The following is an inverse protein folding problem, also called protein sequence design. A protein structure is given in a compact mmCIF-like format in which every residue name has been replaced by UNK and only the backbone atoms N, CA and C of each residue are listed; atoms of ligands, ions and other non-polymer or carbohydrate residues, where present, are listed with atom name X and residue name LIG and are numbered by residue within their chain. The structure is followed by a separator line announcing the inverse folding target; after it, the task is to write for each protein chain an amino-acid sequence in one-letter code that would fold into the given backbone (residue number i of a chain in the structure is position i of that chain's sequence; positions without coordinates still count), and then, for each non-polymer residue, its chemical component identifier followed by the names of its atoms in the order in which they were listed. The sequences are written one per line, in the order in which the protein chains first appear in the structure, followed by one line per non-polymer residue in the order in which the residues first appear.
data_IF_165267641027
#
_entry.id   IF_165267641027
#
_cell.length_a   1.000
_cell.length_b   1.000
_cell.length_c   1.000
_cell.angle_alpha   90.00
_cell.angle_beta   90.00
_cell.angle_gamma   90.00
#
_symmetry.space_group_name_H-M   'P 1'
#
loop_
_entity.id
_entity.type
_entity.pdbx_description
1 polymer ?
#
# COMPACT_ATOMS: atom_id res chain seq x y z
N UNK A 1 -12.63 2.03 31.91
CA UNK A 1 -11.96 2.85 30.98
C UNK A 1 -11.77 1.84 29.14
N UNK A 2 -11.50 1.93 28.05
CA UNK A 2 -12.00 1.68 27.37
C UNK A 2 -10.54 0.89 27.02
N UNK A 3 -10.87 -0.56 26.57
CA UNK A 3 -9.62 -1.37 26.09
C UNK A 3 -8.46 -0.98 25.24
N UNK A 4 -9.11 -0.41 24.00
CA UNK A 4 -8.28 0.22 23.24
C UNK A 4 -7.31 1.52 23.56
N UNK A 5 -8.39 2.46 24.95
CA UNK A 5 -7.30 3.66 25.41
C UNK A 5 -6.22 2.72 26.58
N UNK A 6 -6.34 1.84 27.27
CA UNK A 6 -5.18 1.19 27.60
C UNK A 6 -4.12 0.59 27.31
N UNK A 7 -4.65 0.08 25.96
CA UNK A 7 -3.80 -0.36 24.51
C UNK A 7 -2.54 1.03 24.23
N UNK A 8 -2.94 1.96 23.86
CA UNK A 8 -2.49 2.82 23.52
C UNK A 8 -1.36 3.51 24.50
N UNK A 9 -2.32 3.67 25.96
CA UNK A 9 -1.32 3.87 27.25
C UNK A 9 0.18 3.22 27.21
N UNK A 10 -0.57 1.39 27.38
CA UNK A 10 0.51 0.60 27.23
C UNK A 10 1.41 0.68 26.45
N UNK A 11 1.44 0.68 25.18
CA UNK A 11 2.13 1.09 24.22
C UNK A 11 2.96 2.43 24.40
N UNK A 12 2.49 3.60 24.60
CA UNK A 12 3.37 4.44 24.84
C UNK A 12 3.90 4.80 26.11
N UNK A 13 3.95 3.85 27.26
CA UNK A 13 4.65 3.71 28.28
C UNK A 13 5.55 2.94 27.56
N UNK A 14 5.39 1.63 27.12
CA UNK A 14 6.48 0.65 26.75
C UNK A 14 7.66 1.22 25.31
N UNK A 15 7.17 2.23 25.02
CA UNK A 15 7.95 2.72 23.43
C UNK A 15 8.70 3.93 23.57
N UNK A 16 8.49 4.83 24.95
CA UNK A 16 8.75 6.09 24.92
C UNK A 16 8.90 7.16 23.99
N UNK A 17 9.62 7.68 24.03
CA UNK A 17 9.22 9.21 22.83
C UNK A 17 9.89 8.79 21.01
N UNK A 18 10.02 8.05 20.81
CA UNK A 18 10.31 7.58 19.25
C UNK A 18 9.05 7.19 18.86
N UNK A 19 8.09 7.30 19.36
CA UNK A 19 6.89 6.33 18.29
C UNK A 19 5.96 8.09 17.82
N UNK A 20 6.05 7.54 17.12
CA UNK A 20 5.38 8.91 15.93
C UNK A 20 3.71 8.79 15.61
N UNK A 21 3.27 7.97 15.73
CA UNK A 21 1.60 7.33 15.55
C UNK A 21 1.28 6.06 15.92
N UNK A 22 0.37 5.90 15.42
CA UNK A 22 -0.21 4.33 15.21
C UNK A 22 -0.94 4.52 13.94
N UNK A 23 -1.03 3.03 13.86
CA UNK A 23 -1.77 2.66 12.40
C UNK A 23 -3.10 2.26 12.64
N UNK A 24 -4.13 2.20 12.13
CA UNK A 24 -5.71 1.39 12.03
C UNK A 24 -5.19 0.53 10.83
N UNK A 25 -5.34 -0.68 12.06
CA UNK A 25 -4.81 -1.39 10.99
C UNK A 25 -5.80 -2.52 10.27
N UNK A 26 -7.55 -2.03 10.40
CA UNK A 26 -8.36 -2.39 9.37
C UNK A 26 -7.88 -1.69 8.09
N UNK A 27 -7.99 -2.72 7.19
CA UNK A 27 -7.41 -2.10 5.61
C UNK A 27 -8.33 -2.21 4.79
N UNK A 28 -10.18 -2.81 5.38
CA UNK A 28 -10.99 -2.50 4.91
C UNK A 28 -11.42 -0.96 4.11
N UNK A 29 -11.47 -0.91 3.15
CA UNK A 29 -12.11 0.85 2.39
C UNK A 29 -13.69 0.55 2.52
N UNK A 30 -14.50 -0.40 2.43
CA UNK A 30 -16.02 -0.32 3.31
C UNK A 30 -16.18 -0.44 4.81
N UNK A 31 -15.44 -0.73 5.50
CA UNK A 31 -15.06 -0.46 6.98
C UNK A 31 -16.45 0.16 8.17
N UNK A 32 -17.11 1.25 7.09
CA UNK A 32 -18.07 2.05 7.95
C UNK A 32 -19.31 1.20 6.94
N UNK A 33 -19.40 1.48 5.93
CA UNK A 33 -20.43 0.64 5.46
C UNK A 33 -21.07 -0.45 5.37
N UNK A 34 -19.91 -1.61 5.34
CA UNK A 34 -20.54 -2.55 5.57
C UNK A 34 -21.05 -2.96 7.07
N UNK A 35 -20.65 -1.71 8.17
CA UNK A 35 -21.32 -2.27 9.52
C UNK A 35 -19.91 -2.88 10.16
N UNK A 36 -18.72 -3.29 9.88
CA UNK A 36 -17.67 -3.73 10.48
C UNK A 36 -17.51 -2.96 11.56
N UNK A 37 -16.88 -1.58 11.56
CA UNK A 37 -17.06 -0.82 12.51
C UNK A 37 -17.64 0.51 12.65
N UNK A 38 -18.11 1.33 13.70
CA UNK A 38 -18.77 2.65 13.72
C UNK A 38 -17.86 3.67 13.21
N UNK A 39 -17.93 4.89 12.95
CA UNK A 39 -17.19 5.67 12.22
C UNK A 39 -17.00 6.92 13.61
N UNK A 40 -17.61 6.87 14.63
CA UNK A 40 -17.61 7.43 15.96
C UNK A 40 -16.62 6.92 17.23
N UNK A 41 -15.99 5.31 16.72
CA UNK A 41 -15.14 4.47 17.33
C UNK A 41 -13.80 5.02 16.76
N UNK A 42 -13.93 5.19 15.41
CA UNK A 42 -12.73 6.12 14.71
C UNK A 42 -12.32 6.79 15.27
N UNK A 43 -13.23 7.98 15.52
CA UNK A 43 -13.47 9.46 15.34
C UNK A 43 -12.67 9.88 16.94
N UNK A 44 -13.40 8.83 18.05
CA UNK A 44 -12.81 8.89 19.45
C UNK A 44 -11.64 8.22 19.83
N UNK A 45 -10.53 7.25 18.83
CA UNK A 45 -9.97 6.54 19.04
C UNK A 45 -8.60 7.98 18.24
N UNK A 46 -8.94 8.28 17.16
CA UNK A 46 -8.14 9.34 16.34
C UNK A 46 -7.95 10.96 17.06
N UNK A 47 -9.21 10.97 18.09
CA UNK A 47 -9.32 12.44 18.93
C UNK A 47 -8.04 12.25 19.65
N UNK A 48 -7.67 11.23 20.53
CA UNK A 48 -7.30 10.46 21.84
C UNK A 48 -5.94 10.31 21.15
N UNK A 49 -5.53 9.55 20.12
CA UNK A 49 -4.08 9.60 19.90
C UNK A 49 -3.84 11.30 19.35
N UNK A 50 -4.29 11.93 18.89
CA UNK A 50 -4.07 13.23 18.47
C UNK A 50 -3.62 14.43 19.63
N UNK A 51 -4.67 13.93 20.54
CA UNK A 51 -4.76 14.66 21.89
C UNK A 51 -3.16 14.14 22.61
N UNK A 52 -2.61 13.21 22.19
CA UNK A 52 -1.29 12.71 22.73
C UNK A 52 -0.06 13.06 22.19
N UNK A 53 -0.64 14.16 21.12
CA UNK A 53 0.59 14.53 20.47
C UNK A 53 0.87 13.48 19.25
N UNK A 54 0.17 12.51 18.77
CA UNK A 54 0.65 11.47 18.01
C UNK A 54 -0.07 11.29 16.87
N UNK A 55 0.73 11.02 15.52
CA UNK A 55 -0.17 10.62 14.16
C UNK A 55 -1.30 9.64 14.05
N UNK A 56 -2.30 9.99 13.76
CA UNK A 56 -3.23 8.58 13.65
C UNK A 56 -3.29 8.40 11.94
N UNK A 57 -2.93 6.80 11.60
CA UNK A 57 -2.63 6.83 9.75
C UNK A 57 -3.47 5.71 9.40
N UNK A 58 -3.95 5.56 8.48
CA UNK A 58 -4.53 4.18 7.81
C UNK A 58 -3.97 4.19 6.48
N UNK A 59 -3.87 2.59 6.50
CA UNK A 59 -3.55 2.32 5.07
C UNK A 59 -4.73 1.11 4.52
N UNK A 60 -5.11 1.64 3.49
CA UNK A 60 -6.48 0.84 3.18
C UNK A 60 -6.08 0.11 2.44
N UNK A 61 -6.60 -1.37 1.84
CA UNK A 61 -6.77 -1.76 0.53
C UNK A 61 -7.53 -1.12 -0.09
N UNK A 62 -7.37 -0.51 -1.20
CA UNK A 62 -8.41 -0.30 -2.42
C UNK A 62 -8.03 -0.40 -3.81
N UNK A 63 -8.06 -2.08 -4.00
CA UNK A 63 -8.19 -3.02 -5.26
C UNK A 63 -9.82 -2.79 -6.12
N UNK A 64 -9.89 -1.21 -6.72
CA UNK A 64 -11.07 -1.11 -7.27
C UNK A 64 -10.75 0.39 -7.86
N UNK A 65 -11.70 0.21 -9.35
CA UNK A 65 -11.94 1.20 -9.83
C UNK A 65 -13.32 2.27 -9.28
N UNK A 66 -13.83 1.59 -8.09
CA UNK A 66 -15.02 2.53 -7.84
C UNK A 66 -14.74 3.32 -6.78
N UNK A 67 -13.49 3.30 -5.86
CA UNK A 67 -12.97 4.40 -5.40
C UNK A 67 -13.97 5.72 -5.00
N UNK A 68 -14.95 5.97 -5.30
CA UNK A 68 -15.83 6.65 -5.25
C UNK A 68 -17.09 5.99 -3.92
N UNK A 69 -17.04 4.99 -4.04
CA UNK A 69 -18.07 3.98 -2.83
C UNK A 69 -17.64 3.61 -1.79
N UNK A 70 -16.06 3.55 -1.78
CA UNK A 70 -15.68 3.61 -0.50
C UNK A 70 -15.32 4.71 0.73
N UNK A 71 -15.25 4.24 2.03
CA UNK A 71 -15.35 5.12 3.10
C UNK A 71 -13.56 6.10 3.02
N UNK A 72 -12.74 5.74 2.25
CA UNK A 72 -11.85 6.68 1.90
C UNK A 72 -11.98 7.91 2.29
N UNK A 73 -12.50 8.69 1.27
CA UNK A 73 -13.02 10.08 1.67
C UNK A 73 -13.55 10.64 2.66
N UNK A 74 -14.52 9.58 3.28
CA UNK A 74 -15.77 10.09 4.07
C UNK A 74 -15.38 10.41 5.28
N UNK A 75 -13.51 9.21 5.44
CA UNK A 75 -13.13 9.17 6.87
C UNK A 75 -12.10 9.90 6.47
N UNK A 76 -11.29 10.73 5.78
CA UNK A 76 -10.38 11.34 5.92
C UNK A 76 -10.24 12.42 6.55
N UNK A 77 -10.46 12.70 7.32
CA UNK A 77 -11.00 13.72 8.55
C UNK A 77 -10.56 13.10 9.66
N UNK A 78 -10.45 12.19 9.60
CA UNK A 78 -10.14 11.15 10.74
C UNK A 78 -8.74 10.89 10.75
N UNK A 79 -8.05 11.14 9.73
CA UNK A 79 -6.65 10.57 9.54
C UNK A 79 -6.07 11.74 9.61
N UNK A 80 -4.28 11.96 10.07
CA UNK A 80 -3.33 12.54 9.93
C UNK A 80 -2.88 12.20 8.31
N UNK A 81 -2.84 10.66 8.45
CA UNK A 81 -2.87 10.55 6.47
C UNK A 81 -3.19 9.27 6.11
N UNK A 82 -3.30 8.43 4.95
CA UNK A 82 -4.09 7.78 4.16
C UNK A 82 -3.10 7.16 3.49
N UNK A 83 -2.56 6.58 3.17
CA UNK A 83 -1.68 5.89 1.96
C UNK A 83 -2.47 4.06 1.54
N UNK A 84 -3.29 4.55 0.54
CA UNK A 84 -4.49 3.87 -0.18
C UNK A 84 -3.11 2.81 -0.87
N UNK A 85 -3.53 1.82 -0.72
CA UNK A 85 -2.98 0.43 -1.38
C UNK A 85 -3.78 -0.38 -2.65
N UNK A 86 -3.17 0.15 -3.83
CA UNK A 86 -3.75 -0.28 -5.07
C UNK A 86 -4.08 -1.54 -5.04
N UNK A 87 -2.91 -2.58 -4.68
CA UNK A 87 -2.75 -3.87 -4.18
C UNK A 87 -2.20 -4.43 -6.11
N UNK A 88 -1.79 -3.77 -6.88
CA UNK A 88 -1.43 -4.61 -7.90
C UNK A 88 -0.27 -5.21 -8.07
N UNK A 89 0.29 -5.78 -6.78
CA UNK A 89 1.26 -6.02 -6.55
C UNK A 89 0.68 -7.91 -6.22
N UNK A 90 -0.20 -8.07 -5.17
CA UNK A 90 -1.03 -9.14 -5.38
C UNK A 90 -1.90 -9.87 -5.98
N UNK A 91 -2.86 -8.69 -6.50
CA UNK A 91 -3.90 -9.53 -7.03
C UNK A 91 -4.11 -9.44 -8.59
N UNK A 92 -2.63 -8.64 -9.40
CA UNK A 92 -3.02 -8.78 -10.75
C UNK A 92 -4.17 -8.12 -11.31
N UNK A 93 -5.20 -7.61 -10.82
CA UNK A 93 -6.91 -8.01 -11.17
C UNK A 93 -7.02 -6.74 -10.42
N UNK A 94 -7.83 -6.10 -11.20
CA UNK A 94 -8.78 -4.77 -10.08
C UNK A 94 -10.12 -5.02 -10.70
N UNK A 95 -11.22 -4.88 -9.61
CA UNK A 95 -12.59 -4.44 -9.35
C UNK A 95 -13.13 -3.79 -10.53
N UNK A 96 -13.70 -3.90 -11.52
CA UNK A 96 -14.64 -2.69 -12.03
C UNK A 96 -15.95 -2.33 -11.22
N UNK A 97 -16.40 -2.90 -10.51
CA UNK A 97 -17.71 -3.20 -10.35
C UNK A 97 -17.66 -4.69 -9.01
N UNK A 98 -19.06 -5.03 -8.99
CA UNK A 98 -19.47 -6.21 -7.85
C UNK A 98 -19.12 -7.47 -9.29
N UNK A 99 -18.21 -8.12 -8.60
CA UNK A 99 -17.61 -9.40 -9.48
C UNK A 99 -17.30 -9.00 -11.15
N UNK A 100 -17.02 -7.60 -11.13
CA UNK A 100 -16.44 -7.61 -12.63
C UNK A 100 -14.82 -7.04 -12.02
N UNK A 101 -13.93 -8.08 -12.54
CA UNK A 101 -12.58 -8.17 -12.27
C UNK A 101 -11.94 -7.56 -13.98
N UNK A 102 -10.98 -6.71 -13.68
CA UNK A 102 -10.25 -6.42 -15.58
C UNK A 102 -8.57 -7.01 -14.87
N UNK A 103 -8.32 -7.49 -15.85
CA UNK A 103 -6.15 -7.23 -15.30
C UNK A 103 -5.65 -6.19 -15.22
N UNK A 104 -4.50 -6.14 -14.41
CA UNK A 104 -3.46 -4.85 -14.22
C UNK A 104 -3.21 -4.88 -15.32
N UNK A 105 -2.67 -3.76 -15.92
CA UNK A 105 -1.68 -2.79 -17.25
C UNK A 105 -1.39 -1.85 -15.88
N UNK A 106 0.00 -1.52 -16.82
CA UNK A 106 0.43 -0.14 -16.53
C UNK A 106 -1.26 0.93 -16.80
N UNK A 107 -1.42 1.51 -17.74
CA UNK A 107 -2.41 2.00 -17.95
C UNK A 107 -3.78 2.49 -17.16
N UNK A 108 -4.14 0.83 -16.69
CA UNK A 108 -5.19 0.74 -15.62
C UNK A 108 -4.90 1.32 -14.19
N UNK A 109 -3.67 1.25 -13.46
CA UNK A 109 -3.24 1.89 -12.95
C UNK A 109 -2.58 3.43 -12.67
N UNK A 110 -2.94 4.00 -14.16
CA UNK A 110 -2.75 5.67 -14.26
C UNK A 110 -4.34 6.21 -14.50
N UNK A 111 -5.06 5.24 -14.96
CA UNK A 111 -6.29 5.32 -14.81
C UNK A 111 -7.08 5.41 -13.11
N UNK A 112 -6.53 4.36 -12.15
CA UNK A 112 -7.15 4.44 -11.01
C UNK A 112 -6.18 5.41 -9.86
N UNK A 113 -4.80 5.76 -10.31
CA UNK A 113 -4.23 6.90 -9.74
C UNK A 113 -5.31 8.48 -10.11
N UNK A 114 -5.43 8.50 -11.45
CA UNK A 114 -6.15 10.05 -11.73
C UNK A 114 -7.08 9.65 -11.18
N UNK A 115 -7.94 8.71 -10.88
CA UNK A 115 -9.07 8.77 -10.30
C UNK A 115 -9.03 9.08 -8.96
N UNK A 116 -8.11 8.49 -8.56
CA UNK A 116 -7.57 8.87 -6.52
C UNK A 116 -7.54 10.30 -6.52
N UNK A 117 -6.67 10.83 -7.47
CA UNK A 117 -6.43 11.92 -7.48
C UNK A 117 -7.86 13.54 -7.83
N UNK A 118 -8.72 12.79 -8.87
CA UNK A 118 -9.65 13.84 -9.01
C UNK A 118 -10.98 13.26 -7.75
N UNK A 119 -10.63 12.84 -7.21
CA UNK A 119 -12.02 12.21 -6.06
C UNK A 119 -11.07 13.05 -4.45
N UNK A 120 -9.74 13.32 -4.56
CA UNK A 120 -9.04 13.78 -3.56
C UNK A 120 -9.40 15.17 -3.34
N UNK A 121 -9.21 15.60 -5.04
CA UNK A 121 -9.42 17.65 -5.42
C UNK A 121 -11.14 17.43 -4.69
N UNK A 122 -12.04 16.77 -4.84
CA UNK A 122 -13.57 17.17 -5.24
C UNK A 122 -13.98 17.11 -3.50
N UNK A 123 -13.46 16.02 -2.58
CA UNK A 123 -13.56 15.85 -0.93
C UNK A 123 -12.65 16.43 -0.25
N UNK A 124 -11.50 17.52 -0.45
CA UNK A 124 -10.64 18.35 0.03
C UNK A 124 -10.08 17.48 0.61
N UNK A 125 -9.60 16.17 0.51
CA UNK A 125 -8.55 14.96 1.05
C UNK A 125 -7.11 15.05 0.70
N UNK A 126 -6.77 15.58 0.75
CA UNK A 126 -5.14 15.96 0.61
C UNK A 126 -3.88 15.14 1.49
N UNK A 127 -4.59 14.34 2.52
CA UNK A 127 -3.88 13.77 3.49
C UNK A 127 -3.86 12.35 3.02
N UNK A 128 -4.36 12.09 1.56
CA UNK A 128 -4.02 10.75 1.12
C UNK A 128 -2.99 10.71 -0.10
N UNK A 129 -1.91 9.36 -0.04
CA UNK A 129 -1.36 8.99 -0.87
C UNK A 129 -1.25 7.59 -1.68
N UNK A 130 -0.12 7.41 -1.78
CA UNK A 130 -0.78 5.86 -2.30
C UNK A 130 0.87 4.75 -1.50
N UNK A 131 0.47 3.91 -0.86
CA UNK A 131 1.63 2.72 -0.06
C UNK A 131 2.21 2.25 -1.21
N UNK A 132 3.80 2.55 -1.51
CA UNK A 132 4.37 1.74 -2.47
C UNK A 132 4.66 0.34 -1.91
N UNK A 133 3.81 -0.60 -2.72
CA UNK A 133 4.36 -2.10 -2.23
C UNK A 133 5.82 -2.73 -2.78
N UNK A 134 6.82 -3.61 -2.11
CA UNK A 134 7.65 -3.60 -2.54
C UNK A 134 8.26 -4.92 -1.52
N UNK A 135 8.16 -5.85 -1.69
CA UNK A 135 8.54 -7.16 -0.65
C UNK A 135 9.49 -7.94 -1.46
N UNK A 136 10.10 -9.01 -0.76
CA UNK A 136 11.06 -10.03 -0.95
C UNK A 136 10.63 -10.82 -2.42
N UNK A 137 9.97 -10.88 -3.32
CA UNK A 137 9.67 -11.52 -4.11
C UNK A 137 10.94 -10.31 -5.33
N UNK A 138 11.28 -9.58 -5.19
CA UNK A 138 12.39 -9.04 -6.18
C UNK A 138 13.88 -9.32 -5.97
N UNK A 139 14.04 -9.79 -4.85
CA UNK A 139 15.17 -10.37 -4.21
C UNK A 139 15.38 -11.98 -4.87
N UNK A 140 15.94 -11.79 -6.12
CA UNK A 140 16.61 -13.52 -6.60
C UNK A 140 17.25 -14.09 -5.66
N UNK A 141 18.11 -13.47 -5.09
CA UNK A 141 19.12 -14.70 -3.91
C UNK A 141 17.94 -15.29 -2.90
N UNK A 142 16.49 -14.58 -2.50
CA UNK A 142 15.50 -14.86 -1.54
C UNK A 142 15.10 -15.76 -2.20
N UNK A 143 14.05 -15.44 -3.17
CA UNK A 143 13.20 -16.85 -4.01
C UNK A 143 13.73 -18.18 -4.67
N UNK A 144 15.70 -17.84 -5.04
CA UNK A 144 16.32 -19.43 -5.31
C UNK A 144 16.43 -20.19 -3.78
N UNK A 145 16.24 -19.76 -2.81
CA UNK A 145 17.13 -20.49 -1.72
C UNK A 145 15.67 -20.73 -0.88
N UNK A 146 14.63 -20.08 -0.81
CA UNK A 146 13.42 -20.46 -0.16
C UNK A 146 12.38 -21.16 -0.92
N UNK A 147 12.17 -20.84 -1.94
CA UNK A 147 11.28 -20.58 -3.69
C UNK A 147 9.56 -20.22 -2.70
N UNK A 148 9.56 -19.44 -1.84
CA UNK A 148 8.84 -18.41 -1.11
C UNK A 148 8.43 -17.19 -2.11
N UNK A 149 7.53 -16.73 -2.47
CA UNK A 149 6.84 -15.73 -2.84
C UNK A 149 6.31 -14.91 -2.15
N UNK A 150 6.39 -13.45 -1.73
CA UNK A 150 5.37 -12.75 -0.56
C UNK A 150 4.31 -12.26 -1.73
N UNK A 151 3.91 -11.63 -1.43
CA UNK A 151 2.16 -10.81 -2.10
C UNK A 151 2.71 -10.18 -3.82
N UNK A 152 3.28 -11.25 -4.70
CA UNK A 152 3.22 -11.35 -5.40
C UNK A 152 1.83 -11.96 -6.55
N UNK A 153 1.64 -11.78 -7.77
CA UNK A 153 0.20 -11.91 -8.54
C UNK A 153 0.19 -13.21 -9.00
N UNK A 154 1.13 -13.95 -9.22
CA UNK A 154 1.09 -14.98 -9.86
C UNK A 154 2.41 -15.78 -8.48
N UNK A 155 1.58 -16.81 -8.05
CA UNK A 155 2.67 -17.70 -7.23
C UNK A 155 3.92 -18.02 -7.76
N UNK A 156 5.37 -18.50 -7.36
CA UNK A 156 6.54 -19.10 -7.80
C UNK A 156 6.00 -19.98 -8.34
N UNK A 157 5.06 -21.15 -7.52
CA UNK A 157 4.67 -22.05 -7.72
C UNK A 157 4.17 -22.59 -9.07
N UNK A 158 3.05 -21.48 -9.94
CA UNK A 158 2.89 -21.60 -11.24
C UNK A 158 3.35 -21.02 -11.88
N UNK A 159 4.22 -20.05 -11.88
CA UNK A 159 5.19 -19.41 -12.50
C UNK A 159 6.32 -20.38 -13.00
N UNK A 160 7.19 -21.08 -12.50
CA UNK A 160 8.12 -21.74 -12.27
C UNK A 160 8.64 -23.51 -11.94
N UNK A 161 6.83 -23.90 -11.84
CA UNK A 161 6.87 -25.48 -11.32
C UNK A 161 6.59 -25.87 -12.21
N UNK A 162 7.28 -27.34 -12.55
CA UNK A 162 8.42 -28.29 -11.27
C UNK A 162 9.58 -27.77 -11.14
N UNK A 163 10.31 -26.60 -12.25
CA UNK A 163 11.80 -26.98 -12.77
C UNK A 163 12.30 -25.91 -12.11
N UNK A 164 11.97 -24.74 -11.30
CA UNK A 164 12.01 -23.61 -10.60
C UNK A 164 13.86 -23.41 -11.50
N UNK A 165 13.56 -22.98 -12.52
CA UNK A 165 14.91 -22.37 -13.17
C UNK A 165 15.77 -21.18 -13.34
N UNK A 166 17.34 -21.06 -12.82
CA UNK A 166 17.53 -20.06 -12.59
C UNK A 166 17.00 -18.46 -13.52
N UNK A 167 16.56 -18.91 -14.71
CA UNK A 167 16.00 -18.49 -16.03
C UNK A 167 14.76 -17.87 -15.56
N UNK A 168 13.82 -18.81 -14.87
CA UNK A 168 12.64 -18.83 -14.70
C UNK A 168 12.68 -17.60 -13.60
N UNK A 169 13.25 -18.08 -12.53
CA UNK A 169 13.32 -17.14 -10.96
C UNK A 169 13.79 -15.76 -11.74
N UNK A 170 15.04 -15.80 -12.47
CA UNK A 170 15.48 -14.05 -12.89
C UNK A 170 14.15 -13.51 -13.33
N UNK A 171 13.67 -14.24 -14.23
CA UNK A 171 12.01 -13.64 -15.32
C UNK A 171 11.04 -12.83 -14.19
N UNK A 172 10.65 -13.57 -13.19
CA UNK A 172 9.91 -13.99 -12.24
C UNK A 172 10.29 -12.31 -11.40
N UNK A 173 11.59 -12.40 -10.62
CA UNK A 173 12.14 -11.17 -10.24
C UNK A 173 12.47 -9.66 -10.97
N UNK A 174 12.41 -9.96 -12.06
CA UNK A 174 12.67 -9.19 -13.19
C UNK A 174 11.15 -8.10 -13.46
N UNK A 175 9.79 -8.68 -13.80
CA UNK A 175 8.57 -8.48 -13.06
C UNK A 175 7.98 -8.24 -12.13
N UNK A 176 8.30 -8.59 -11.28
CA UNK A 176 8.17 -7.69 -9.70
C UNK A 176 8.71 -6.40 -9.82
N UNK A 177 9.87 -6.47 -10.16
CA UNK A 177 10.48 -5.26 -10.17
C UNK A 177 10.18 -3.96 -10.86
N UNK A 178 9.64 -4.45 -12.11
CA UNK A 178 9.31 -3.68 -13.32
C UNK A 178 7.96 -3.20 -12.43
N UNK A 179 6.60 -3.84 -12.05
CA UNK A 179 5.40 -3.86 -11.16
C UNK A 179 5.40 -2.72 -10.19
N UNK A 180 6.66 -2.81 -9.13
CA UNK A 180 7.06 -2.15 -8.27
C UNK A 180 7.62 -0.54 -8.60
N UNK A 181 8.70 -0.58 -9.96
CA UNK A 181 8.83 0.51 -10.87
C UNK A 181 7.46 1.57 -11.12
N UNK A 182 6.40 0.94 -11.31
CA UNK A 182 5.03 1.20 -11.49
C UNK A 182 4.60 2.12 -10.68
N UNK A 183 4.74 1.87 -9.85
CA UNK A 183 4.48 2.96 -8.23
C UNK A 183 5.15 4.64 -8.55
N UNK A 184 6.81 4.30 -9.10
CA UNK A 184 6.97 6.07 -9.32
C UNK A 184 6.95 6.46 -10.48
N UNK A 185 6.62 5.51 -11.19
CA UNK A 185 6.47 5.89 -12.72
C UNK A 185 5.23 6.56 -13.17
N UNK A 186 4.24 5.94 -12.32
CA UNK A 186 2.66 6.51 -12.78
C UNK A 186 2.64 7.76 -11.76
N UNK A 187 3.31 7.69 -10.49
CA UNK A 187 2.82 9.07 -10.22
C UNK A 187 3.81 10.16 -10.78
N UNK A 188 4.96 10.14 -11.29
CA UNK A 188 5.59 10.65 -12.23
C UNK A 188 4.63 11.08 -13.61
N UNK A 189 3.96 10.39 -14.24
CA UNK A 189 3.46 10.59 -15.13
C UNK A 189 2.18 11.38 -15.29
N UNK A 190 1.45 11.37 -13.83
CA UNK A 190 0.33 11.71 -13.53
C UNK A 190 0.33 12.84 -12.87
N UNK A 191 1.52 12.96 -12.18
CA UNK A 191 1.82 14.04 -10.85
C UNK A 191 2.70 15.00 -11.26
N UNK A 192 3.57 15.07 -12.33
CA UNK A 192 4.98 14.99 -12.74
C UNK A 192 6.11 14.98 -11.82
N UNK A 193 5.33 14.99 -10.56
CA UNK A 193 6.49 14.11 -9.38
C UNK A 193 6.03 13.39 -8.28
N UNK A 194 6.90 12.41 -7.57
CA UNK A 194 6.36 12.04 -6.37
C UNK A 194 5.43 12.25 -5.45
N UNK A 195 4.72 11.84 -4.50
CA UNK A 195 4.16 12.42 -3.14
C UNK A 195 5.33 12.77 -2.48
N UNK A 196 5.04 13.84 -1.73
CA UNK A 196 6.23 14.56 -0.49
C UNK A 196 5.83 13.21 0.45
N UNK A 197 4.46 12.62 0.77
CA UNK A 197 4.32 11.68 2.19
C UNK A 197 4.32 10.37 1.28
N UNK A 198 5.48 8.78 1.63
CA UNK A 198 5.47 8.16 0.90
C UNK A 198 5.56 7.06 2.10
N UNK A 199 4.64 5.65 1.98
CA UNK A 199 5.17 4.82 3.29
C UNK A 199 5.38 3.64 1.92
N UNK A 200 6.31 2.39 2.35
CA UNK A 200 6.73 1.68 1.68
C UNK A 200 6.34 0.54 2.25
N UNK A 201 5.90 -0.44 1.55
CA UNK A 201 6.42 -2.14 2.75
C UNK A 201 7.06 -2.90 1.60
N UNK A 202 8.03 -2.88 2.89
CA UNK A 202 8.97 -3.75 2.32
C UNK A 202 9.03 -5.60 3.05
N UNK A 203 8.46 -5.75 2.92
CA UNK A 203 8.83 -7.10 4.04
C UNK A 203 9.56 -7.01 5.49
N UNK A 204 10.57 -7.91 5.47
CA UNK A 204 11.50 -7.89 6.58
C UNK A 204 13.12 -8.05 6.37
N UNK A 205 13.10 -7.49 4.77
CA UNK A 205 14.40 -7.46 4.60
C UNK A 205 14.68 -5.94 3.68
N UNK A 206 15.69 -5.24 4.40
CA UNK A 206 15.92 -3.71 3.94
C UNK A 206 16.69 -4.16 2.74
N UNK A 207 16.83 -5.10 1.90
CA UNK A 207 17.59 -5.19 0.52
C UNK A 207 16.98 -4.85 -0.55
N UNK A 208 15.77 -5.24 -0.08
CA UNK A 208 14.56 -4.27 -1.32
C UNK A 208 14.67 -3.60 -1.81
N UNK A 209 15.25 -1.88 -0.58
CA UNK A 209 15.18 -0.72 -0.95
C UNK A 209 16.29 -1.04 -2.14
N UNK A 210 17.83 -1.20 -1.56
CA UNK A 210 19.01 -1.02 -2.26
C UNK A 210 19.09 -2.09 -3.95
N UNK A 211 17.78 -2.65 -3.85
CA UNK A 211 17.73 -3.86 -5.50
C UNK A 211 17.05 -3.11 -5.89
N UNK A 212 15.47 -2.11 -5.97
CA UNK A 212 14.83 -1.33 -6.17
C UNK A 212 15.46 -0.21 -6.48
N UNK A 213 16.06 0.94 -5.46
CA UNK A 213 16.92 2.07 -6.00
C UNK A 213 18.22 1.52 -7.53
N UNK A 214 19.08 0.24 -7.35
CA UNK A 214 19.85 -0.20 -8.29
C UNK A 214 18.97 -0.29 -9.70
N UNK A 215 17.91 -0.91 -9.18
CA UNK A 215 16.72 -1.10 -10.54
C UNK A 215 16.39 -0.56 -11.20
N UNK A 216 15.63 0.92 -10.59
CA UNK A 216 15.60 2.12 -11.15
C UNK A 216 16.07 2.69 -11.45
N UNK A 217 17.65 3.25 -11.29
CA UNK A 217 18.98 3.81 -11.18
C UNK A 217 19.01 3.60 -13.24
N UNK A 218 18.82 2.26 -13.22
CA UNK A 218 19.27 1.67 -14.21
C UNK A 218 18.31 2.10 -15.60
N UNK A 219 17.41 2.36 -15.29
CA UNK A 219 16.30 2.99 -15.99
C UNK A 219 16.41 4.81 -15.84
N UNK A 220 17.19 5.48 -15.22
CA UNK A 220 17.26 6.77 -15.23
C UNK A 220 16.66 7.48 -14.07
N UNK A 221 16.47 6.44 -13.33
CA UNK A 221 15.28 7.06 -12.03
C UNK A 221 15.63 6.83 -10.41
N UNK A 222 14.97 7.29 -9.51
CA UNK A 222 15.56 7.03 -8.17
C UNK A 222 13.58 6.69 -8.15
N UNK A 223 14.20 5.36 -6.53
CA UNK A 223 12.84 4.80 -6.12
C UNK A 223 12.10 5.27 -4.92
N UNK A 224 13.41 6.21 -4.36
CA UNK A 224 13.27 6.54 -2.51
C UNK A 224 13.57 8.06 -2.72
#
# INVERSE_FOLDING_TARGET
MSYWKGWIDGVLNSTGGNLKGFYWSLEDVWQVSDGTVYEEDIEEISTYARNLNKKFIWIPSACTLVLEKTNIFSLSRLFDYIFVQPNYYQRGAIARGTNDYIPYTYEIFKEWLTKLENLKNENDAFNIYIEMEVDQSLLFYYINHTHLEENFRISLIEYCAPTFSPECLSQYTTEAKIIAYHYTKVQKDILGSLYPNRAYYFSIDLNVISEMEGFTRRLGDNYV
#
